data_IF_461148289250
#
_entry.id   IF_461148289250
#
_cell.length_a   1.000
_cell.length_b   1.000
_cell.length_c   1.000
_cell.angle_alpha   90.00
_cell.angle_beta   90.00
_cell.angle_gamma   90.00
#
_symmetry.space_group_name_H-M   'P 1'
#
loop_
_entity.id
_entity.type
_entity.pdbx_description
1 polymer ?
#
# COMPACT_ATOMS: atom_id res chain seq x y z
N UNK A 1 1.34 -20.95 7.01
CA UNK A 1 1.95 -19.54 6.82
C UNK A 1 2.43 -18.91 8.05
N UNK A 2 1.82 -18.42 9.01
CA UNK A 2 2.70 -17.94 10.50
C UNK A 2 3.73 -18.71 10.96
N UNK A 3 3.65 -20.24 10.87
CA UNK A 3 4.41 -21.44 11.61
C UNK A 3 5.80 -21.24 10.79
N UNK A 4 5.82 -21.25 9.29
CA UNK A 4 6.73 -20.90 8.08
C UNK A 4 7.80 -19.70 8.34
N UNK A 5 7.25 -19.06 8.48
CA UNK A 5 7.63 -17.45 8.55
C UNK A 5 8.60 -17.46 9.98
N UNK A 6 8.06 -18.16 10.93
CA UNK A 6 9.07 -18.17 12.44
C UNK A 6 10.00 -18.60 11.83
N UNK A 7 10.10 -20.16 11.37
CA UNK A 7 10.90 -20.87 10.94
C UNK A 7 11.67 -20.10 9.87
N UNK A 8 11.47 -19.40 9.16
CA UNK A 8 12.10 -18.97 8.23
C UNK A 8 12.86 -17.77 9.05
N UNK A 9 12.52 -17.29 10.68
CA UNK A 9 13.12 -15.81 11.22
C UNK A 9 14.09 -17.08 11.92
N UNK A 10 13.97 -17.92 12.55
CA UNK A 10 14.57 -18.67 13.03
C UNK A 10 16.03 -19.30 12.54
N UNK A 11 15.66 -19.86 11.09
CA UNK A 11 17.00 -19.51 10.20
C UNK A 11 17.78 -18.34 10.54
N UNK A 12 17.79 -17.17 10.97
CA UNK A 12 18.38 -16.53 10.71
C UNK A 12 19.21 -16.14 12.26
N UNK A 13 18.54 -17.31 13.42
CA UNK A 13 19.86 -17.27 14.39
C UNK A 13 20.34 -18.19 14.87
N UNK A 14 20.97 -19.21 13.28
CA UNK A 14 22.03 -20.22 13.41
C UNK A 14 22.94 -19.47 11.92
N UNK A 15 22.16 -18.34 11.77
CA UNK A 15 23.16 -18.15 10.09
C UNK A 15 24.57 -17.89 10.08
N UNK A 16 25.80 -19.63 9.70
CA UNK A 16 26.93 -18.87 9.50
C UNK A 16 27.46 -18.61 8.36
N UNK A 17 28.14 -17.52 8.11
CA UNK A 17 28.71 -16.60 7.16
C UNK A 17 28.01 -17.25 5.59
N UNK A 18 27.66 -17.19 4.80
CA UNK A 18 27.57 -17.58 3.57
C UNK A 18 28.26 -16.11 2.95
N UNK A 19 28.52 -16.52 1.61
CA UNK A 19 28.97 -15.74 0.92
C UNK A 19 28.37 -14.45 -0.05
N UNK A 20 27.11 -14.08 0.98
CA UNK A 20 26.52 -12.43 0.40
C UNK A 20 25.91 -12.04 1.52
N UNK A 21 26.41 -10.80 1.88
CA UNK A 21 26.16 -9.96 2.35
C UNK A 21 24.62 -9.45 2.63
N UNK A 22 23.69 -9.63 3.29
CA UNK A 22 22.65 -9.58 3.83
C UNK A 22 22.17 -7.95 4.70
N UNK A 23 21.26 -7.08 4.09
CA UNK A 23 21.34 -5.91 4.86
C UNK A 23 20.17 -6.22 6.07
N UNK A 24 20.02 -6.36 7.00
CA UNK A 24 19.08 -6.00 7.92
C UNK A 24 19.00 -4.76 8.90
N UNK A 25 17.78 -4.16 9.40
CA UNK A 25 17.71 -2.85 10.47
C UNK A 25 17.97 -3.77 11.54
N UNK A 26 19.22 -2.61 12.10
CA UNK A 26 19.50 -2.70 13.15
C UNK A 26 18.73 -3.22 15.13
N UNK A 27 17.36 -2.69 14.60
CA UNK A 27 16.35 -3.45 15.31
C UNK A 27 16.31 -4.67 15.39
N UNK A 28 16.11 -5.33 14.24
CA UNK A 28 15.83 -6.59 13.86
C UNK A 28 17.17 -7.72 14.19
N UNK A 29 18.05 -7.11 13.95
CA UNK A 29 19.64 -7.66 14.18
C UNK A 29 19.70 -7.88 15.58
N UNK A 30 19.29 -6.93 16.71
CA UNK A 30 19.87 -6.89 17.83
C UNK A 30 18.63 -8.43 18.58
N UNK A 31 17.98 -7.96 17.93
CA UNK A 31 16.41 -8.97 18.33
C UNK A 31 17.04 -10.66 17.90
N UNK A 32 17.05 -10.42 17.03
CA UNK A 32 17.91 -12.09 16.58
C UNK A 32 18.90 -12.37 16.80
N UNK A 33 19.95 -12.02 17.32
CA UNK A 33 21.09 -11.53 18.25
C UNK A 33 20.80 -12.53 19.78
N UNK A 34 19.84 -11.94 20.14
CA UNK A 34 19.16 -12.73 21.50
C UNK A 34 18.47 -13.56 21.13
N UNK A 35 17.91 -14.24 19.92
CA UNK A 35 17.22 -15.34 19.99
C UNK A 35 15.96 -14.56 19.99
N UNK A 36 15.41 -13.32 20.28
CA UNK A 36 14.22 -13.19 20.18
C UNK A 36 13.32 -13.28 18.92
N UNK A 37 11.80 -12.96 19.10
CA UNK A 37 11.50 -12.30 17.71
C UNK A 37 11.53 -10.72 18.07
N UNK A 38 11.88 -10.41 16.60
CA UNK A 38 11.67 -8.92 16.30
C UNK A 38 10.22 -8.80 16.19
N UNK A 39 10.03 -7.21 17.53
CA UNK A 39 8.55 -6.87 17.77
C UNK A 39 8.01 -6.52 16.36
N UNK A 40 9.04 -5.94 14.90
CA UNK A 40 8.13 -5.73 13.64
C UNK A 40 7.51 -6.64 13.03
N UNK A 41 7.82 -8.01 13.55
CA UNK A 41 7.79 -9.00 12.49
C UNK A 41 6.24 -9.46 11.68
N UNK A 42 6.11 -10.04 11.00
CA UNK A 42 4.34 -9.85 10.17
C UNK A 42 3.97 -10.89 10.85
N UNK A 43 4.71 -11.89 11.85
CA UNK A 43 3.95 -13.11 12.88
C UNK A 43 3.43 -12.66 14.09
N UNK A 44 4.04 -11.74 14.11
CA UNK A 44 3.14 -10.60 15.36
C UNK A 44 2.12 -9.71 15.26
N UNK A 45 1.37 -10.09 14.45
CA UNK A 45 -0.38 -10.13 14.55
C UNK A 45 -0.44 -8.74 13.64
N UNK A 46 1.22 -8.29 12.49
CA UNK A 46 1.19 -7.36 11.94
C UNK A 46 0.64 -8.09 10.25
N UNK A 47 0.17 -9.49 10.16
CA UNK A 47 -0.05 -9.48 8.70
C UNK A 47 -1.40 -8.55 8.72
N UNK A 48 -0.79 -7.98 7.16
CA UNK A 48 -2.67 -6.91 6.48
C UNK A 48 -3.32 -8.49 6.24
N UNK A 49 -4.52 -8.04 6.40
CA UNK A 49 -5.92 -9.00 5.81
C UNK A 49 -5.71 -8.94 4.21
N UNK A 50 -5.92 -10.17 3.47
CA UNK A 50 -6.40 -10.11 2.33
C UNK A 50 -7.29 -9.15 1.62
N UNK A 51 -7.18 -8.53 0.61
CA UNK A 51 -8.08 -7.22 0.04
C UNK A 51 -9.12 -8.23 -0.18
N UNK A 52 -10.59 -7.74 -0.06
CA UNK A 52 -11.86 -8.46 -0.63
C UNK A 52 -12.11 -8.54 -1.87
N UNK A 53 -12.20 -9.94 -2.83
CA UNK A 53 -12.36 -10.03 -4.06
C UNK A 53 -13.54 -8.41 -4.64
N UNK A 54 -14.00 -7.76 -4.27
CA UNK A 54 -15.44 -7.07 -4.28
C UNK A 54 -14.13 -5.66 -4.51
N UNK A 55 -13.15 -5.37 -3.69
CA UNK A 55 -12.03 -4.49 -4.06
C UNK A 55 -11.22 -4.63 -4.94
N UNK A 56 -10.41 -6.04 -5.04
CA UNK A 56 -9.79 -6.55 -6.03
C UNK A 56 -9.93 -6.37 -7.28
N UNK A 57 -11.04 -6.35 -7.91
CA UNK A 57 -11.61 -6.04 -9.29
C UNK A 57 -11.46 -4.58 -9.48
N UNK A 58 -11.76 -3.92 -8.97
CA UNK A 58 -11.39 -2.39 -8.81
C UNK A 58 -10.41 -2.10 -9.53
N UNK A 59 -10.05 -1.02 -10.23
CA UNK A 59 -9.13 0.08 -10.44
C UNK A 59 -8.63 1.08 -9.60
N UNK A 60 -7.40 1.53 -9.45
CA UNK A 60 -6.76 2.28 -8.82
C UNK A 60 -7.90 3.46 -8.40
N UNK A 61 -8.71 4.44 -9.81
CA UNK A 61 -9.50 5.64 -9.54
C UNK A 61 -10.70 5.04 -8.86
N UNK A 62 -11.28 4.45 -9.29
CA UNK A 62 -13.01 3.04 -8.54
C UNK A 62 -12.32 3.37 -7.22
N UNK A 63 -11.03 2.79 -6.66
CA UNK A 63 -10.97 2.44 -5.22
C UNK A 63 -10.74 4.13 -4.56
N UNK A 64 -10.02 5.15 -5.52
CA UNK A 64 -10.43 6.42 -4.82
C UNK A 64 -11.56 6.82 -4.67
N UNK A 65 -12.64 6.73 -5.53
CA UNK A 65 -14.10 6.90 -5.73
C UNK A 65 -14.99 6.85 -4.89
N UNK A 66 -14.27 5.34 -4.08
CA UNK A 66 -15.39 4.52 -2.93
C UNK A 66 -14.14 4.90 -1.76
N UNK A 67 -13.42 5.61 -1.40
CA UNK A 67 -12.58 5.52 -0.34
C UNK A 67 -13.43 6.42 0.76
N UNK A 68 -13.75 5.92 1.83
CA UNK A 68 -14.29 7.00 2.52
C UNK A 68 -13.16 8.02 2.94
N UNK A 69 -11.96 7.54 3.07
CA UNK A 69 -10.87 8.39 3.53
C UNK A 69 -9.65 8.43 2.39
N UNK A 70 -9.10 9.88 2.31
CA UNK A 70 -8.12 10.17 1.27
C UNK A 70 -6.82 10.16 2.03
N UNK A 71 -5.78 8.83 1.65
CA UNK A 71 -4.77 9.67 2.87
C UNK A 71 -3.79 10.78 1.93
N UNK A 72 -3.14 11.19 2.83
CA UNK A 72 -1.94 12.59 2.33
C UNK A 72 -0.64 12.11 3.26
N UNK A 73 0.07 11.52 2.09
CA UNK A 73 1.60 11.29 3.31
C UNK A 73 2.32 11.32 1.77
N UNK A 74 3.98 11.46 2.36
CA UNK A 74 5.10 10.98 1.30
C UNK A 74 5.72 9.91 1.93
N UNK A 75 5.08 9.17 1.12
CA UNK A 75 6.15 7.35 1.45
C UNK A 75 7.87 7.95 0.77
N UNK A 76 8.57 7.52 1.60
CA UNK A 76 9.81 7.74 1.16
C UNK A 76 10.45 6.10 1.48
N UNK A 77 11.99 5.82 0.77
CA UNK A 77 12.53 4.81 1.55
C UNK A 77 13.69 5.34 2.48
N UNK A 78 13.98 4.26 3.73
CA UNK A 78 14.47 4.92 4.79
C UNK A 78 15.57 4.30 4.54
N UNK A 79 16.35 3.74 4.83
CA UNK A 79 17.81 3.11 3.96
C UNK A 79 18.09 3.12 2.34
N UNK A 80 19.28 3.77 3.03
CA UNK A 80 20.12 4.94 1.86
C UNK A 80 20.70 3.68 0.80
N UNK A 81 20.79 3.80 -0.43
CA UNK A 81 21.70 3.59 -1.60
C UNK A 81 22.89 2.22 -1.86
N UNK A 82 22.35 1.09 -0.54
CA UNK A 82 22.87 0.12 -0.64
C UNK A 82 21.99 -1.15 -0.73
N UNK A 83 20.64 -1.21 -0.22
CA UNK A 83 19.90 -2.06 -0.46
C UNK A 83 18.92 -1.97 -1.77
N UNK A 84 18.55 -3.37 -2.52
CA UNK A 84 17.77 -3.17 -3.85
C UNK A 84 16.66 -2.45 -3.16
N UNK A 85 15.82 -2.07 -4.17
CA UNK A 85 14.51 -0.95 -3.99
C UNK A 85 13.47 -1.71 -3.49
N UNK A 86 12.95 -3.03 -3.60
CA UNK A 86 12.23 -4.15 -3.32
C UNK A 86 12.64 -4.53 -1.89
N UNK A 87 13.71 -4.30 -1.07
CA UNK A 87 14.17 -4.59 0.20
C UNK A 87 14.29 -3.59 0.91
N UNK A 88 14.31 -2.13 0.22
CA UNK A 88 13.86 -1.29 1.12
C UNK A 88 12.70 -1.09 2.08
N UNK A 89 13.29 -0.57 3.50
CA UNK A 89 12.30 0.02 4.23
C UNK A 89 11.77 0.86 3.81
N UNK A 90 10.10 1.25 3.93
CA UNK A 90 9.61 2.41 3.24
C UNK A 90 9.12 2.95 4.82
N UNK A 91 9.16 4.54 4.60
CA UNK A 91 8.34 5.33 5.91
C UNK A 91 7.71 6.48 4.98
N UNK A 92 7.36 7.21 5.99
CA UNK A 92 6.39 8.41 5.82
C UNK A 92 7.45 9.51 5.68
N UNK A 93 6.91 10.64 5.22
CA UNK A 93 7.66 11.75 5.64
C UNK A 93 7.08 12.85 5.79
N UNK A 94 6.83 13.79 7.26
CA UNK A 94 5.92 15.01 7.20
C UNK A 94 4.60 13.89 8.02
N UNK A 95 3.96 14.90 8.16
CA UNK A 95 2.55 14.29 8.96
C UNK A 95 1.71 13.93 7.87
N UNK A 96 0.32 12.76 8.31
CA UNK A 96 -0.44 12.20 7.90
C UNK A 96 -1.77 12.75 7.92
N UNK A 97 -2.36 13.04 6.53
CA UNK A 97 -3.55 13.65 6.68
C UNK A 97 -4.87 12.85 6.04
N UNK A 98 -5.17 12.70 7.04
CA UNK A 98 -6.87 11.34 5.81
C UNK A 98 -7.70 12.49 6.35
N UNK A 99 -7.91 12.84 4.93
CA UNK A 99 -9.35 13.85 4.82
C UNK A 99 -10.62 12.41 4.89
N UNK A 100 -11.58 12.92 5.19
CA UNK A 100 -13.29 11.97 4.97
C UNK A 100 -13.50 12.36 3.25
N UNK A 101 -13.98 11.38 2.59
CA UNK A 101 -14.34 11.69 1.42
C UNK A 101 -16.03 11.77 1.48
N UNK A 102 -16.49 12.69 0.80
CA UNK A 102 -17.89 12.17 0.72
C UNK A 102 -18.39 11.96 -0.83
N UNK A 103 -18.28 10.00 -0.23
CA UNK A 103 -18.63 9.24 -1.46
C UNK A 103 -19.76 9.50 -2.04
N UNK A 104 -21.00 9.52 -1.32
CA UNK A 104 -22.10 9.69 -1.71
C UNK A 104 -22.45 10.73 -2.72
N UNK A 105 -22.04 12.11 -2.41
CA UNK A 105 -22.03 13.20 -3.67
C UNK A 105 -21.32 13.17 -4.41
N UNK A 106 -19.98 12.32 -4.86
CA UNK A 106 -18.80 11.91 -5.73
C UNK A 106 -19.61 11.07 -6.46
N UNK A 107 -20.46 10.00 -6.35
CA UNK A 107 -20.89 9.03 -6.74
C UNK A 107 -22.36 9.15 -7.42
N UNK A 108 -23.21 10.37 -6.73
CA UNK A 108 -24.40 10.76 -7.49
C UNK A 108 -23.55 11.95 -8.86
N UNK A 109 -22.97 12.77 -8.50
CA UNK A 109 -22.56 13.69 -9.15
C UNK A 109 -21.68 12.48 -10.68
N UNK A 110 -21.17 11.19 -10.66
CA UNK A 110 -21.29 10.59 -11.97
C UNK A 110 -22.06 10.57 -13.46
N UNK A 111 -21.57 11.08 -14.22
CA UNK A 111 -22.69 10.77 -15.06
C UNK A 111 -23.29 9.38 -15.63
N UNK A 112 -24.88 9.41 -15.65
CA UNK A 112 -25.14 8.02 -16.25
C UNK A 112 -24.99 7.86 -17.40
N UNK A 113 -24.15 6.57 -17.66
CA UNK A 113 -24.11 6.10 -19.03
C UNK A 113 -25.23 5.73 -19.58
N UNK A 114 -25.94 6.35 -21.45
CA UNK A 114 -26.91 5.84 -21.64
C UNK A 114 -27.09 4.17 -21.69
N UNK A 115 -25.99 3.31 -21.57
CA UNK A 115 -26.03 1.81 -21.61
C UNK A 115 -25.11 1.28 -20.80
N UNK A 116 -25.61 0.27 -19.82
CA UNK A 116 -24.93 -0.94 -18.92
C UNK A 116 -23.41 -1.03 -19.43
N UNK A 117 -23.66 -1.18 -20.58
CA UNK A 117 -21.81 -1.54 -21.08
C UNK A 117 -20.87 -0.14 -21.16
N UNK A 118 -21.68 1.11 -20.86
CA UNK A 118 -20.51 2.04 -21.40
C UNK A 118 -19.50 2.74 -19.68
N UNK A 119 -18.21 2.68 -20.03
CA UNK A 119 -17.40 3.20 -19.74
C UNK A 119 -16.97 4.56 -19.08
N UNK A 120 -17.10 5.11 -18.34
CA UNK A 120 -16.64 6.67 -17.86
C UNK A 120 -15.13 7.28 -17.77
N UNK A 121 -14.89 7.88 -18.89
CA UNK A 121 -13.04 8.27 -19.05
C UNK A 121 -13.38 9.56 -17.68
N UNK A 122 -12.14 9.15 -16.96
CA UNK A 122 -12.25 9.92 -15.84
C UNK A 122 -10.82 9.98 -15.18
N UNK A 123 -10.78 11.99 -15.24
CA UNK A 123 -9.33 12.31 -14.92
C UNK A 123 -9.33 12.99 -13.37
N UNK A 124 -8.61 12.31 -12.77
CA UNK A 124 -8.11 12.93 -11.10
C UNK A 124 -6.91 13.81 -11.60
N UNK A 125 -7.33 15.34 -11.08
CA UNK A 125 -6.08 16.03 -11.10
C UNK A 125 -6.11 16.95 -9.32
N UNK A 126 -4.43 17.33 -9.12
CA UNK A 126 -4.19 17.36 -7.73
C UNK A 126 -5.35 18.60 -7.69
N UNK A 127 -5.36 20.10 -8.49
CA UNK A 127 -6.50 21.06 -8.96
C UNK A 127 -7.43 20.96 -9.78
N UNK A 128 -7.80 21.23 -9.64
CA UNK A 128 -8.88 21.43 -11.00
C UNK A 128 -8.21 22.56 -12.19
N UNK A 129 -7.79 23.69 -11.47
CA UNK A 129 -7.06 24.62 -12.23
C UNK A 129 -5.51 24.31 -12.91
N UNK A 130 -5.35 22.36 -12.42
CA UNK A 130 -4.28 22.37 -13.23
C UNK A 130 -4.26 21.89 -14.48
N UNK A 131 -3.57 21.94 -15.55
CA UNK A 131 -3.61 21.19 -16.82
C UNK A 131 -3.16 19.72 -16.58
N UNK A 132 -2.15 19.27 -16.25
CA UNK A 132 -1.43 18.37 -16.02
C UNK A 132 -2.31 17.58 -15.35
N UNK A 133 -2.77 16.16 -15.66
CA UNK A 133 -3.41 15.07 -15.42
C UNK A 133 -2.70 14.30 -14.41
N UNK A 134 -2.77 13.82 -13.48
CA UNK A 134 -2.11 13.26 -12.36
C UNK A 134 -2.70 11.71 -12.41
N UNK A 135 -3.83 11.35 -12.95
CA UNK A 135 -4.04 9.95 -13.21
C UNK A 135 -5.64 10.22 -14.03
N UNK A 136 -5.82 9.19 -15.18
CA UNK A 136 -6.88 9.43 -16.16
C UNK A 136 -7.02 7.78 -16.24
N UNK A 137 -8.46 7.45 -15.98
CA UNK A 137 -8.38 5.75 -16.37
C UNK A 137 -10.12 5.63 -16.91
N UNK A 138 -10.58 4.87 -17.69
CA UNK A 138 -11.95 4.16 -17.97
C UNK A 138 -12.50 3.49 -16.50
N UNK A 139 -13.62 4.21 -15.68
CA UNK A 139 -14.27 3.39 -14.74
C UNK A 139 -15.88 3.11 -15.24
N UNK A 140 -15.89 2.14 -14.65
CA UNK A 140 -17.03 1.47 -14.78
C UNK A 140 -18.36 1.99 -13.69
N UNK A 141 -19.29 3.48 -13.64
CA UNK A 141 -20.05 3.86 -12.83
C UNK A 141 -20.95 2.68 -11.85
N UNK A 142 -20.95 1.25 -12.29
CA UNK A 142 -21.47 0.57 -11.34
C UNK A 142 -21.00 -0.03 -10.30
N UNK A 143 -19.37 0.35 -10.57
CA UNK A 143 -18.76 -0.58 -9.68
C UNK A 143 -18.05 0.37 -8.43
N UNK A 144 -19.23 1.82 -8.68
CA UNK A 144 -18.58 2.90 -7.35
C UNK A 144 -20.02 3.08 -6.82
N UNK A 145 -21.08 2.94 -7.58
CA UNK A 145 -22.01 3.05 -7.19
C UNK A 145 -23.08 2.18 -6.21
#
# INVERSE_FOLDING_TARGET
>A
MSDEIKKRIQTYFNYSSSTQSKWICKLCSDKIKKRQMPSRAVVNKLKLCDVPRELKKLNNLEKHLIALRLPFMKIVNLTSGKLSSRLSQKGTKGPLHCVPSDVQDTVTTLPRPVDKSMMVRLQLKRRLKYKAVWEEQLINPNDVR
#
